data_IF_830429786824
#
_entry.id   IF_830429786824
#
_cell.length_a   1.000
_cell.length_b   1.000
_cell.length_c   1.000
_cell.angle_alpha   90.00
_cell.angle_beta   90.00
_cell.angle_gamma   90.00
#
_symmetry.space_group_name_H-M   'P 1'
#
loop_
_entity.id
_entity.type
_entity.pdbx_description
1 polymer ?
#
# COMPACT_ATOMS: atom_id res chain seq x y z
N UNK A 1 2.03 -11.25 10.73
CA UNK A 1 3.15 -11.49 10.59
C UNK A 1 4.10 -10.46 11.55
N UNK A 2 4.90 -10.70 12.17
CA UNK A 2 5.59 -10.00 12.84
C UNK A 2 6.37 -8.77 12.11
N UNK A 3 6.95 -7.73 12.73
CA UNK A 3 7.94 -6.80 11.98
C UNK A 3 8.84 -6.80 11.67
N UNK A 4 9.41 -8.00 12.38
CA UNK A 4 10.72 -9.27 11.57
C UNK A 4 10.82 -10.06 10.65
N UNK A 5 9.38 -10.26 10.28
CA UNK A 5 9.04 -11.06 8.88
C UNK A 5 8.82 -10.28 7.73
N UNK A 6 8.02 -8.61 8.12
CA UNK A 6 8.51 -7.43 7.15
C UNK A 6 10.00 -7.25 6.68
N UNK A 7 10.76 -7.08 7.88
CA UNK A 7 11.89 -7.35 7.37
C UNK A 7 12.82 -8.18 6.53
N UNK A 8 12.90 -9.49 7.07
CA UNK A 8 13.26 -10.26 6.51
C UNK A 8 12.63 -10.62 5.16
N UNK A 9 11.78 -9.97 4.53
CA UNK A 9 11.22 -9.96 3.41
C UNK A 9 11.58 -8.66 2.06
N UNK A 10 11.90 -7.67 2.72
CA UNK A 10 13.01 -6.48 2.25
C UNK A 10 14.40 -7.03 2.19
N UNK A 11 14.76 -7.74 3.13
CA UNK A 11 16.01 -8.05 3.22
C UNK A 11 16.97 -9.71 2.13
N UNK A 12 15.68 -10.68 2.44
CA UNK A 12 15.77 -11.48 1.11
C UNK A 12 15.16 -10.96 0.13
N UNK A 13 14.23 -10.14 -0.23
CA UNK A 13 13.78 -9.40 -1.69
C UNK A 13 12.65 -10.83 -2.04
N UNK A 14 11.71 -11.07 -0.95
CA UNK A 14 11.05 -12.22 -1.39
C UNK A 14 9.72 -11.68 -1.28
N UNK A 15 9.53 -10.90 -2.76
CA UNK A 15 8.84 -10.35 -3.37
C UNK A 15 8.97 -9.78 -4.51
N UNK A 16 8.10 -9.96 -5.70
CA UNK A 16 8.18 -9.18 -7.04
C UNK A 16 7.20 -8.20 -7.15
N UNK A 17 6.07 -8.01 -6.11
CA UNK A 17 5.47 -6.54 -5.73
C UNK A 17 4.77 -5.95 -4.43
N UNK A 18 5.28 -5.73 -3.60
CA UNK A 18 5.21 -4.66 -2.49
C UNK A 18 4.20 -3.64 -2.67
N UNK A 19 2.83 -3.25 -1.76
CA UNK A 19 2.07 -2.19 -1.48
C UNK A 19 1.70 -1.83 -0.16
N UNK A 20 2.28 -1.19 0.05
CA UNK A 20 1.83 0.26 1.44
C UNK A 20 1.02 1.01 1.16
N UNK A 21 0.30 1.24 2.41
CA UNK A 21 -0.47 2.53 2.24
C UNK A 21 -1.06 2.51 3.69
N UNK A 22 -0.35 3.62 4.24
CA UNK A 22 -0.65 4.36 5.33
C UNK A 22 -1.68 5.98 5.44
N UNK A 23 -2.60 5.23 6.69
CA UNK A 23 -3.76 6.14 6.80
C UNK A 23 -2.73 8.31 6.87
N UNK A 24 -3.55 8.75 6.01
CA UNK A 24 -3.28 10.24 5.80
C UNK A 24 -4.45 11.04 5.09
N UNK A 25 -5.13 10.33 4.38
CA UNK A 25 -6.41 11.41 3.67
C UNK A 25 -7.62 10.52 3.46
N UNK A 26 -7.97 9.20 4.22
CA UNK A 26 -9.10 8.42 4.41
C UNK A 26 -9.43 8.43 5.76
N UNK A 27 -10.67 8.48 5.72
CA UNK A 27 -12.22 8.59 6.62
C UNK A 27 -12.03 6.88 7.45
N UNK A 28 -11.34 5.92 6.49
CA UNK A 28 -11.12 4.88 7.18
C UNK A 28 -9.46 4.97 7.81
N UNK A 29 -9.85 4.41 8.69
CA UNK A 29 -8.43 3.99 9.42
C UNK A 29 -7.98 2.88 9.43
N UNK A 30 -7.54 2.71 8.44
CA UNK A 30 -6.92 1.28 7.91
C UNK A 30 -5.62 1.60 7.39
N UNK A 31 -4.71 0.76 7.60
CA UNK A 31 -3.79 0.61 6.71
C UNK A 31 -2.92 -0.50 5.80
N UNK A 32 -2.56 -1.10 5.46
CA UNK A 32 -2.04 -2.03 3.90
C UNK A 32 -1.00 -1.84 3.70
N UNK A 33 -0.27 -3.37 4.58
CA UNK A 33 1.05 -4.06 4.23
C UNK A 33 1.04 -5.18 3.25
N UNK A 34 1.33 -5.29 1.98
CA UNK A 34 0.41 -6.06 1.15
C UNK A 34 1.99 -6.73 0.27
N UNK A 35 1.95 -7.98 0.53
CA UNK A 35 3.35 -8.65 -0.71
C UNK A 35 2.45 -9.56 -1.25
N UNK A 36 3.20 -9.73 -2.86
CA UNK A 36 3.23 -10.62 -3.61
C UNK A 36 4.69 -11.32 -3.96
N UNK A 37 4.28 -12.82 -3.64
CA UNK A 37 6.11 -13.56 -4.22
C UNK A 37 5.99 -14.34 -5.94
N UNK A 38 6.87 -14.69 -5.88
CA UNK A 38 7.14 -15.11 -7.53
C UNK A 38 6.28 -15.90 -7.39
N UNK A 39 5.44 -16.60 -6.64
CA UNK A 39 4.57 -17.46 -7.03
C UNK A 39 3.33 -17.18 -7.20
N UNK A 40 3.04 -15.76 -6.93
CA UNK A 40 1.81 -14.97 -7.00
C UNK A 40 1.20 -15.70 -6.22
N UNK A 41 1.23 -15.77 -5.01
CA UNK A 41 0.47 -15.93 -3.94
C UNK A 41 0.88 -14.47 -2.64
N UNK A 42 0.05 -14.02 -2.13
CA UNK A 42 0.37 -12.76 -1.23
C UNK A 42 0.34 -13.02 0.12
N UNK A 43 0.86 -11.94 0.72
CA UNK A 43 0.99 -11.70 2.30
C UNK A 43 0.76 -10.65 2.63
N UNK A 44 -0.26 -10.30 3.43
CA UNK A 44 -1.66 -9.45 4.01
C UNK A 44 -1.46 -8.91 4.99
N UNK A 45 -1.36 -7.71 5.62
CA UNK A 45 -1.35 -7.32 7.07
C UNK A 45 -2.52 -5.74 6.52
N UNK A 46 -3.39 -6.17 7.65
CA UNK A 46 -4.72 -5.12 8.02
C UNK A 46 -4.42 -4.60 9.39
N UNK A 47 -4.30 -3.67 9.46
CA UNK A 47 -4.37 -2.62 10.70
C UNK A 47 -5.70 -1.94 10.57
N UNK A 48 -6.49 -1.73 11.20
CA UNK A 48 -7.31 -1.21 11.16
C UNK A 48 -7.97 -0.36 12.62
N UNK A 49 -8.69 0.21 13.00
CA UNK A 49 -8.93 0.51 14.20
C UNK A 49 -10.39 -0.24 14.28
N UNK A 50 -10.93 -0.46 15.70
CA UNK A 50 -12.19 -1.25 15.75
C UNK A 50 -14.06 -0.29 16.20
N UNK A 51 -12.74 0.88 16.37
CA UNK A 51 -13.72 1.96 16.89
C UNK A 51 -13.93 3.31 15.80
N UNK A 52 -14.93 4.09 15.37
CA UNK A 52 -14.86 5.47 14.78
C UNK A 52 -13.85 6.30 16.22
N UNK A 53 -12.45 7.14 15.50
CA UNK A 53 -11.46 7.73 16.52
C UNK A 53 -12.41 9.03 16.66
N UNK A 54 -12.26 9.03 18.21
CA UNK A 54 -12.54 10.60 18.74
C UNK A 54 -11.40 11.29 18.06
N UNK A 55 -11.64 12.32 17.76
CA UNK A 55 -10.12 12.76 16.95
C UNK A 55 -9.49 13.89 18.40
N UNK A 56 -10.93 14.28 19.11
CA UNK A 56 -10.46 14.94 20.28
C UNK A 56 -9.54 14.22 21.57
N UNK A 57 -9.63 12.98 21.59
CA UNK A 57 -9.25 11.77 22.17
C UNK A 57 -7.28 11.24 21.79
N UNK A 58 -7.44 11.95 20.73
CA UNK A 58 -5.89 11.27 19.77
C UNK A 58 -4.90 11.95 20.18
N UNK A 59 -4.72 13.35 21.46
CA UNK A 59 -3.44 13.08 21.57
C UNK A 59 -2.95 12.59 23.10
N UNK A 60 -4.07 12.34 23.66
CA UNK A 60 -3.60 10.79 25.04
C UNK A 60 -3.62 9.92 23.89
N UNK A 61 -2.74 9.09 24.85
CA UNK A 61 -1.46 7.87 23.93
C UNK A 61 -2.51 6.39 23.70
N UNK A 62 -3.90 7.02 24.26
CA UNK A 62 -4.69 5.88 24.69
C UNK A 62 -5.31 4.94 23.29
N UNK A 63 -5.01 5.62 22.13
CA UNK A 63 -5.71 5.23 21.11
C UNK A 63 -5.11 3.55 20.34
N UNK A 64 -3.68 3.01 20.90
CA UNK A 64 -3.31 2.13 20.84
C UNK A 64 -3.90 0.84 20.81
N UNK A 65 -4.92 1.02 21.72
CA UNK A 65 -5.79 -0.42 22.44
C UNK A 65 -6.73 -0.56 21.56
N UNK A 66 -6.82 0.04 20.05
CA UNK A 66 -8.12 -0.33 19.44
C UNK A 66 -7.90 -0.54 18.13
N UNK A 67 -6.76 -1.26 17.74
CA UNK A 67 -6.12 -1.19 16.65
C UNK A 67 -5.81 -2.73 16.92
N UNK A 68 -7.08 -3.53 15.36
CA UNK A 68 -6.65 -5.05 14.81
C UNK A 68 -6.01 -4.65 14.09
N UNK A 69 -5.04 -5.94 14.42
CA UNK A 69 -3.93 -6.54 13.65
C UNK A 69 -4.76 -7.95 12.92
N UNK A 70 -4.85 -7.96 11.70
CA UNK A 70 -5.17 -8.91 10.66
C UNK A 70 -4.31 -9.66 9.81
N UNK A 71 -3.75 -10.71 9.52
CA UNK A 71 -2.77 -11.62 8.62
C UNK A 71 -3.70 -12.14 7.85
N UNK A 72 -3.46 -12.49 6.54
CA UNK A 72 -4.26 -12.76 5.62
C UNK A 72 -2.75 -13.72 4.34
N UNK A 73 -3.20 -14.92 4.03
CA UNK A 73 -2.02 -15.40 3.42
C UNK A 73 -3.38 -16.41 2.32
N UNK A 74 -2.68 -16.21 1.16
CA UNK A 74 -3.68 -16.80 0.23
C UNK A 74 -3.09 -16.58 -1.29
N UNK A 75 -3.54 -16.89 -2.56
CA UNK A 75 -3.52 -17.16 -3.80
C UNK A 75 -3.61 -15.51 -4.04
N UNK A 76 -2.70 -14.52 -4.94
CA UNK A 76 -3.51 -13.34 -5.02
C UNK A 76 -4.68 -13.72 -6.27
N UNK A 77 -5.48 -12.32 -6.29
CA UNK A 77 -6.59 -12.61 -7.01
C UNK A 77 -6.31 -12.34 -8.68
N UNK A 78 -6.98 -13.38 -9.13
CA UNK A 78 -6.77 -13.71 -10.49
C UNK A 78 -6.57 -12.02 -11.91
N UNK A 79 -7.18 -11.28 -11.85
CA UNK A 79 -6.80 -10.43 -12.44
C UNK A 79 -5.88 -9.45 -11.68
N UNK A 80 -5.17 -9.35 -10.93
CA UNK A 80 -4.25 -8.92 -10.44
C UNK A 80 -2.93 -9.84 -10.62
N UNK A 81 -2.87 -11.43 -10.57
CA UNK A 81 -1.85 -12.09 -10.96
C UNK A 81 -1.75 -12.02 -12.36
N UNK A 82 -3.38 -11.79 -13.43
CA UNK A 82 -2.83 -11.45 -14.92
C UNK A 82 -1.51 -10.04 -15.28
N UNK A 83 -2.37 -8.74 -14.40
CA UNK A 83 -1.63 -7.72 -15.03
C UNK A 83 -0.43 -7.65 -14.43
N UNK A 84 -0.20 -8.26 -13.25
CA UNK A 84 1.22 -8.33 -12.96
C UNK A 84 2.35 -9.04 -13.57
N UNK A 85 1.70 -10.57 -13.97
CA UNK A 85 2.14 -11.52 -15.02
C UNK A 85 2.50 -10.53 -16.23
N UNK A 86 1.94 -9.98 -17.14
CA UNK A 86 1.66 -8.82 -18.38
C UNK A 86 2.78 -8.13 -17.92
N UNK A 87 3.28 -7.31 -16.95
CA UNK A 87 3.95 -6.67 -16.54
C UNK A 87 5.48 -6.79 -16.51
N UNK A 88 5.25 -7.93 -16.04
CA UNK A 88 6.82 -9.12 -15.61
C UNK A 88 7.58 -9.27 -16.75
N UNK A 89 6.63 -9.47 -17.82
CA UNK A 89 6.98 -10.50 -19.15
C UNK A 89 7.23 -9.21 -20.37
N UNK A 90 6.85 -8.06 -20.05
CA UNK A 90 6.98 -6.98 -20.82
C UNK A 90 7.58 -5.56 -19.93
N UNK A 91 8.81 -5.88 -19.19
CA UNK A 91 10.01 -4.53 -18.80
C UNK A 91 9.91 -3.74 -19.30
N UNK A 92 9.29 -2.66 -18.50
CA UNK A 92 9.03 -1.09 -18.57
C UNK A 92 10.28 -0.44 -17.79
N UNK A 93 10.50 0.92 -17.88
CA UNK A 93 11.15 1.57 -16.82
C UNK A 93 9.91 2.77 -16.12
N UNK A 94 9.94 3.01 -15.26
CA UNK A 94 9.45 3.58 -14.58
C UNK A 94 10.27 4.98 -13.90
N UNK A 95 9.54 6.27 -13.74
CA UNK A 95 10.57 7.22 -13.00
C UNK A 95 10.94 7.22 -11.84
N UNK A 96 11.60 7.35 -11.35
CA UNK A 96 11.80 7.02 -9.35
C UNK A 96 10.95 7.86 -9.10
N UNK A 97 10.04 8.59 -9.40
CA UNK A 97 8.79 9.86 -8.68
C UNK A 97 7.81 10.27 -9.51
N UNK A 98 6.65 10.46 -9.17
CA UNK A 98 5.62 11.11 -9.88
C UNK A 98 5.22 11.98 -8.95
N UNK A 99 5.95 12.78 -8.09
CA UNK A 99 5.73 13.98 -7.16
C UNK A 99 5.79 15.49 -7.56
N UNK A 100 4.39 15.97 -7.35
CA UNK A 100 4.71 17.29 -8.04
C UNK A 100 5.40 18.06 -7.58
N UNK A 101 6.32 19.00 -8.76
CA UNK A 101 7.74 19.66 -8.12
C UNK A 101 7.48 20.66 -7.55
N UNK A 102 6.34 21.45 -7.48
CA UNK A 102 5.48 22.11 -6.39
C UNK A 102 5.48 22.14 -4.95
N UNK A 103 5.88 20.82 -4.52
CA UNK A 103 5.68 20.15 -3.24
C UNK A 103 6.55 19.40 -2.60
N UNK A 104 7.75 19.06 -3.62
CA UNK A 104 8.85 18.78 -2.99
C UNK A 104 9.89 20.09 -2.38
N UNK A 105 9.52 19.85 -1.12
CA UNK A 105 10.35 20.95 -0.58
C UNK A 105 9.31 21.66 1.20
N UNK A 106 7.90 20.91 0.97
CA UNK A 106 6.72 22.01 1.76
C UNK A 106 6.47 21.05 2.57
N UNK A 107 6.89 19.84 2.57
CA UNK A 107 7.24 18.22 3.67
C UNK A 107 8.58 18.46 4.23
N UNK A 108 9.52 19.75 4.50
CA UNK A 108 10.29 19.44 5.40
C UNK A 108 10.02 19.78 7.18
N UNK A 109 10.56 18.90 7.62
CA UNK A 109 10.96 18.99 9.18
C UNK A 109 10.31 18.16 10.12
N UNK A 110 10.56 17.51 11.18
CA UNK A 110 10.19 16.83 12.14
C UNK A 110 8.63 16.12 12.35
N UNK A 111 9.12 14.77 12.69
CA UNK A 111 8.14 13.88 13.10
C UNK A 111 7.20 13.34 11.92
N UNK A 112 6.64 11.97 11.30
CA UNK A 112 6.11 11.38 11.13
C UNK A 112 5.46 11.18 9.92
N UNK A 113 5.49 10.68 8.40
CA UNK A 113 4.99 10.49 7.35
C UNK A 113 5.17 11.41 6.22
N UNK A 114 6.55 11.58 6.05
CA UNK A 114 7.02 11.06 4.41
C UNK A 114 6.72 10.49 3.89
N UNK A 115 5.40 10.99 3.32
CA UNK A 115 3.86 10.57 2.04
C UNK A 115 4.91 10.71 1.06
N UNK A 116 5.88 9.57 0.63
CA UNK A 116 7.00 9.62 -1.07
C UNK A 116 6.06 8.26 -1.31
N UNK A 117 5.85 9.26 -2.54
CA UNK A 117 5.00 8.70 -3.97
C UNK A 117 6.36 7.99 -4.49
N UNK A 118 6.74 6.64 -4.05
CA UNK A 118 8.32 6.25 -4.47
C UNK A 118 7.88 4.93 -4.99
N UNK A 119 8.09 4.94 -6.21
CA UNK A 119 7.93 3.61 -6.75
C UNK A 119 9.58 3.02 -6.93
N UNK A 120 9.88 1.91 -6.11
CA UNK A 120 11.33 1.24 -6.37
C UNK A 120 11.13 0.39 -7.52
N UNK A 121 11.74 0.17 -8.61
CA UNK A 121 11.63 -0.44 -9.69
C UNK A 121 13.34 -1.33 -9.74
N UNK A 122 13.43 -2.26 -9.32
CA UNK A 122 15.04 -3.08 -9.82
C UNK A 122 14.92 -4.48 -10.49
N UNK A 123 15.03 -5.23 -10.95
CA UNK A 123 15.64 -6.48 -10.98
C UNK A 123 14.34 -7.46 -11.27
N UNK A 124 12.86 -6.49 -11.85
CA UNK A 124 11.35 -7.16 -11.98
C UNK A 124 10.87 -7.08 -10.50
N UNK A 125 10.80 -6.45 -9.93
CA UNK A 125 10.65 -6.05 -8.10
C UNK A 125 9.92 -4.60 -8.23
N UNK A 126 8.62 -4.71 -7.91
CA UNK A 126 8.31 -3.56 -7.31
C UNK A 126 7.97 -3.12 -6.31
N UNK A 127 8.48 -1.83 -5.76
CA UNK A 127 7.84 -1.57 -4.24
C UNK A 127 7.29 -0.16 -4.30
N UNK A 128 6.03 -0.34 -3.78
CA UNK A 128 5.15 1.05 -3.98
C UNK A 128 4.30 1.84 -2.62
N UNK A 129 4.93 3.04 -2.09
CA UNK A 129 4.26 3.80 -1.26
C UNK A 129 3.39 4.86 -1.72
N UNK A 130 2.49 4.92 -1.94
CA UNK A 130 1.30 5.84 -2.49
C UNK A 130 1.13 6.71 -1.38
N UNK A 131 1.37 7.58 -1.84
CA UNK A 131 1.31 8.92 -0.36
C UNK A 131 0.45 10.71 -1.30
N UNK A 132 0.60 11.69 -0.38
CA UNK A 132 -0.10 12.67 -0.64
C UNK A 132 1.45 13.61 -1.85
N UNK A 133 0.77 14.62 -2.47
CA UNK A 133 1.15 14.86 -3.82
C UNK A 133 1.90 13.68 -4.78
N UNK A 134 1.22 12.66 -5.28
CA UNK A 134 1.18 12.10 -6.76
C UNK A 134 0.65 12.81 -7.52
N UNK A 135 1.43 12.97 -8.44
CA UNK A 135 0.31 13.69 -9.85
C UNK A 135 0.36 12.37 -11.10
N UNK A 136 -0.48 12.52 -10.80
CA UNK A 136 -1.22 11.51 -12.50
C UNK A 136 -0.34 12.30 -13.48
N UNK A 137 -0.70 13.22 -14.14
CA UNK A 137 -0.47 14.20 -14.80
C UNK A 137 0.96 13.71 -15.00
N UNK A 138 1.78 13.21 -14.21
CA UNK A 138 3.03 12.69 -14.55
C UNK A 138 3.41 11.38 -15.48
N UNK A 139 2.22 10.27 -15.22
CA UNK A 139 1.97 9.12 -16.29
C UNK A 139 1.64 9.73 -17.44
N UNK A 140 2.48 8.93 -18.37
CA UNK A 140 2.80 9.70 -19.75
C UNK A 140 2.88 8.20 -20.84
N UNK A 141 3.85 7.37 -20.64
CA UNK A 141 3.96 6.25 -21.47
C UNK A 141 2.59 5.27 -21.08
N UNK A 142 2.44 4.20 -21.88
CA UNK A 142 1.50 3.29 -21.88
C UNK A 142 2.09 1.83 -20.54
N UNK A 143 2.95 1.93 -20.69
CA UNK A 143 3.38 0.89 -19.57
C UNK A 143 3.80 1.60 -17.94
N UNK A 144 3.74 2.90 -18.02
CA UNK A 144 3.56 3.95 -16.65
C UNK A 144 1.75 3.57 -16.73
N UNK A 145 0.97 3.56 -17.08
CA UNK A 145 -0.70 3.45 -17.59
C UNK A 145 -0.75 1.96 -16.99
N UNK A 146 0.02 1.30 -17.58
CA UNK A 146 -0.31 -0.31 -17.56
C UNK A 146 0.39 -0.86 -15.94
N UNK A 147 1.08 -0.17 -15.28
CA UNK A 147 1.55 -0.04 -13.70
C UNK A 147 0.31 0.16 -13.22
N UNK A 148 -0.16 1.52 -13.56
CA UNK A 148 -0.42 2.38 -12.39
C UNK A 148 -2.61 1.69 -12.29
N UNK A 149 -2.52 0.89 -13.45
CA UNK A 149 -3.77 -0.04 -13.50
C UNK A 149 -3.83 -1.39 -12.92
N UNK A 150 -2.52 -1.37 -12.36
CA UNK A 150 -2.29 -2.70 -11.25
C UNK A 150 -2.29 -2.07 -10.31
N UNK A 151 -1.85 -0.95 -10.11
CA UNK A 151 -1.89 0.01 -8.26
C UNK A 151 -3.23 -0.01 -8.20
N UNK A 152 -4.03 0.50 -9.13
CA UNK A 152 -5.39 0.96 -8.97
C UNK A 152 -6.10 -0.42 -8.40
N UNK A 153 -5.95 -1.54 -9.50
CA UNK A 153 -6.87 -2.61 -8.98
C UNK A 153 -6.32 -3.27 -7.43
N UNK A 154 -5.13 -3.61 -7.06
CA UNK A 154 -4.63 -4.18 -5.97
C UNK A 154 -5.39 -3.32 -4.84
N UNK A 155 -5.23 -1.94 -5.22
CA UNK A 155 -5.72 -0.27 -4.04
C UNK A 155 -7.60 -0.94 -3.91
N UNK A 156 -8.33 -1.13 -5.06
CA UNK A 156 -9.05 -1.57 -4.71
C UNK A 156 -9.75 -2.97 -4.11
N UNK A 157 -8.98 -3.35 -4.64
CA UNK A 157 -9.43 -4.75 -4.23
C UNK A 157 -9.06 -5.08 -2.42
N UNK A 158 -7.58 -4.23 -1.65
CA UNK A 158 -7.39 -4.02 -0.72
C UNK A 158 -8.80 -3.24 0.28
N UNK A 159 -9.42 -2.13 -0.31
CA UNK A 159 -10.70 -1.31 0.04
C UNK A 159 -11.67 -2.13 -0.11
N UNK A 160 -11.92 -2.96 -0.92
CA UNK A 160 -13.15 -3.65 -0.79
C UNK A 160 -12.92 -5.42 0.45
N UNK A 161 -11.51 -5.55 0.44
CA UNK A 161 -11.18 -6.69 1.62
C UNK A 161 -11.32 -6.05 2.77
N UNK A 162 -10.98 -4.74 3.01
CA UNK A 162 -10.91 -4.16 4.37
C UNK A 162 -12.60 -3.73 4.69
N UNK A 163 -12.84 -3.34 4.18
CA UNK A 163 -14.69 -3.23 4.19
C UNK A 163 -15.46 -4.04 4.63
N UNK A 164 -15.12 -5.38 4.13
CA UNK A 164 -15.87 -6.83 4.58
C UNK A 164 -15.27 -6.98 5.47
N UNK A 165 -14.14 -7.35 5.73
CA UNK A 165 -13.13 -7.51 7.34
C UNK A 165 -13.80 -6.58 8.37
N UNK A 166 -13.70 -5.12 8.06
CA UNK A 166 -14.34 -4.04 8.95
C UNK A 166 -15.49 -4.69 9.72
N UNK A 167 -16.61 -4.58 8.51
CA UNK A 167 -18.04 -5.22 8.78
C UNK A 167 -17.59 -6.31 10.02
N UNK A 168 -17.27 -6.99 9.32
CA UNK A 168 -17.60 -8.83 9.73
C UNK A 168 -17.32 -8.24 11.54
N UNK A 169 -16.20 -7.50 12.09
CA UNK A 169 -15.75 -7.22 13.54
C UNK A 169 -16.36 -5.92 13.89
N UNK A 170 -17.76 -5.52 13.61
CA UNK A 170 -18.50 -4.58 13.90
C UNK A 170 -18.38 -3.28 13.77
N UNK A 171 -17.11 -2.65 12.71
CA UNK A 171 -17.09 -1.11 12.40
C UNK A 171 -17.92 -0.58 11.76
N UNK A 172 -19.04 -1.30 11.20
CA UNK A 172 -20.36 -0.25 10.55
C UNK A 172 -21.27 -0.98 10.45
N UNK A 173 -22.10 -0.39 11.69
CA UNK A 173 -23.41 -0.11 11.06
C UNK A 173 -24.16 1.02 10.42
#
# INVERSE_FOLDING_TARGET
>A
MTYKEIQNKFDNSDFIFYYHYFYGFSEKLCSYTFFINSNFNFDLILNFHEKPIDFSKVLSNDIRDYRRELYLKCKTPEAIRHKLKYILDNPFELKDSYLKKSEIGKYSSSDTVNQSSYINHKNGKFSINLGDGFDRNLIVTNAEIDFMDLVMLVHKWLDEISDDLMKYYGYTE
#
